data_IF_012681088322
#
_entry.id   IF_012681088322
#
_cell.length_a   1.000
_cell.length_b   1.000
_cell.length_c   1.000
_cell.angle_alpha   90.00
_cell.angle_beta   90.00
_cell.angle_gamma   90.00
#
_symmetry.space_group_name_H-M   'P 1'
#
loop_
_entity.id
_entity.type
_entity.pdbx_description
1 polymer ?
#
# COMPACT_ATOMS: atom_id res chain seq x y z
N UNK A 1 19.37 16.61 -10.65
CA UNK A 1 18.72 15.74 -11.38
C UNK A 1 17.59 17.08 -11.40
N UNK A 2 17.14 16.94 -12.43
CA UNK A 2 15.65 17.85 -12.99
C UNK A 2 14.08 17.15 -12.32
N UNK A 3 13.82 17.13 -11.55
CA UNK A 3 12.01 16.71 -11.18
C UNK A 3 11.35 17.20 -12.01
N UNK A 4 10.22 16.72 -12.84
CA UNK A 4 9.13 17.51 -13.81
C UNK A 4 8.15 17.58 -13.05
N UNK A 5 7.50 16.79 -12.40
CA UNK A 5 6.74 16.38 -11.76
C UNK A 5 6.23 16.17 -10.28
N UNK A 6 7.45 15.52 -9.85
CA UNK A 6 7.40 14.89 -8.32
C UNK A 6 8.15 16.40 -7.34
N UNK A 7 7.22 17.30 -7.28
CA UNK A 7 7.42 18.59 -6.74
C UNK A 7 7.98 18.22 -4.89
N UNK A 8 7.97 19.09 -4.00
CA UNK A 8 8.30 18.57 -2.55
C UNK A 8 6.57 19.00 -2.17
N UNK A 9 5.66 19.41 -2.44
CA UNK A 9 4.52 19.41 -2.03
C UNK A 9 3.47 18.12 -1.97
N UNK A 10 4.07 17.82 -3.40
CA UNK A 10 3.26 16.22 -3.71
C UNK A 10 4.13 15.24 -2.75
N UNK A 11 5.93 15.43 -3.03
CA UNK A 11 6.43 14.04 -2.30
C UNK A 11 5.78 14.10 -0.26
N UNK A 12 5.44 15.53 -0.07
CA UNK A 12 4.99 15.55 1.48
C UNK A 12 3.39 14.64 1.81
N UNK A 13 2.82 15.41 0.60
CA UNK A 13 1.16 14.43 1.05
C UNK A 13 1.69 12.97 0.50
N UNK A 14 1.96 12.26 -0.27
CA UNK A 14 2.34 11.10 -0.59
C UNK A 14 3.41 10.24 0.77
N UNK A 15 4.28 10.88 1.26
CA UNK A 15 5.34 10.50 2.18
C UNK A 15 4.08 10.46 3.48
N UNK A 16 3.42 11.56 3.86
CA UNK A 16 2.24 11.44 5.17
C UNK A 16 1.62 10.25 4.70
N UNK A 17 0.83 9.82 3.80
CA UNK A 17 0.06 9.04 3.61
C UNK A 17 0.51 7.45 3.66
N UNK A 18 1.51 7.33 3.40
CA UNK A 18 2.56 5.95 3.15
C UNK A 18 3.13 6.03 4.96
N UNK A 19 3.57 7.11 5.52
CA UNK A 19 3.91 6.95 7.06
C UNK A 19 2.11 6.82 7.93
N UNK A 20 1.02 7.08 7.50
CA UNK A 20 0.06 6.70 8.29
C UNK A 20 -0.69 5.40 7.61
N UNK A 21 -0.14 4.45 6.94
CA UNK A 21 0.00 3.40 6.30
C UNK A 21 0.35 2.59 7.09
N UNK A 22 1.61 2.86 7.01
CA UNK A 22 2.98 1.79 7.64
C UNK A 22 2.82 1.86 9.17
N UNK A 23 2.36 2.46 9.62
CA UNK A 23 2.17 2.70 11.08
C UNK A 23 0.91 1.88 11.65
N UNK A 24 -0.48 2.49 10.64
CA UNK A 24 -1.53 1.56 11.49
C UNK A 24 -0.95 -0.06 11.07
N UNK A 25 -0.41 -0.29 9.56
CA UNK A 25 -0.21 -2.01 9.66
C UNK A 25 1.16 -2.52 10.44
N UNK A 26 1.57 -1.79 11.13
CA UNK A 26 2.73 -2.17 11.76
C UNK A 26 4.33 -2.42 11.18
N UNK A 27 4.05 -1.92 10.12
CA UNK A 27 5.46 -1.58 9.20
C UNK A 27 6.30 -0.45 9.99
N UNK A 28 7.45 -0.96 9.67
CA UNK A 28 8.75 0.19 10.19
C UNK A 28 8.40 1.07 9.43
N UNK A 29 9.07 2.40 10.08
CA UNK A 29 8.85 4.00 9.79
C UNK A 29 10.09 4.52 10.16
N UNK A 30 11.16 4.83 9.44
CA UNK A 30 12.28 5.28 9.59
C UNK A 30 13.06 4.83 10.79
N UNK A 31 12.77 3.20 10.33
CA UNK A 31 13.96 2.18 11.02
C UNK A 31 14.83 1.69 10.35
N UNK A 32 15.67 2.46 9.58
CA UNK A 32 17.13 1.93 8.38
C UNK A 32 17.43 0.76 9.24
N UNK A 33 17.62 0.21 10.80
CA UNK A 33 18.29 -0.70 11.09
C UNK A 33 17.44 -2.50 10.91
N UNK A 34 15.96 -2.10 10.91
CA UNK A 34 14.99 -3.10 9.75
C UNK A 34 15.29 -3.65 9.06
N UNK A 35 15.74 -2.89 7.77
CA UNK A 35 16.27 -2.65 6.59
C UNK A 35 17.18 -3.72 6.33
N UNK A 36 16.91 -4.85 6.37
CA UNK A 36 17.95 -6.41 6.20
C UNK A 36 17.44 -6.34 5.05
N UNK A 37 18.36 -7.50 4.44
CA UNK A 37 18.42 -8.04 2.90
C UNK A 37 17.06 -8.79 2.65
N UNK A 38 16.40 -9.21 4.03
CA UNK A 38 14.73 -9.79 3.37
C UNK A 38 14.13 -8.86 3.21
N UNK A 39 13.87 -7.99 4.16
CA UNK A 39 13.19 -6.72 4.22
C UNK A 39 13.58 -5.84 2.61
N UNK A 40 14.71 -5.65 2.17
CA UNK A 40 15.49 -4.98 1.12
C UNK A 40 14.85 -5.93 -0.50
N UNK A 41 15.06 -7.13 -0.48
CA UNK A 41 14.15 -8.01 -1.41
C UNK A 41 13.17 -8.13 -1.40
N UNK A 42 12.00 -7.90 0.04
CA UNK A 42 10.64 -7.75 0.02
C UNK A 42 10.55 -6.43 -1.00
N UNK A 43 10.86 -5.12 -0.79
CA UNK A 43 10.80 -3.98 -1.36
C UNK A 43 10.98 -4.08 -2.73
N UNK A 44 11.92 -4.43 -2.74
CA UNK A 44 12.17 -5.11 -4.92
C UNK A 44 11.49 -5.74 -5.68
N UNK A 45 10.84 -6.94 -4.98
CA UNK A 45 9.99 -7.89 -5.25
C UNK A 45 8.40 -6.98 -5.63
N UNK A 46 7.89 -6.17 -4.58
CA UNK A 46 6.79 -5.81 -4.62
C UNK A 46 6.71 -4.71 -5.62
N UNK A 47 8.51 -3.87 -5.98
CA UNK A 47 7.82 -3.11 -7.43
C UNK A 47 8.08 -3.83 -8.81
N UNK A 48 8.58 -4.56 -8.67
CA UNK A 48 8.85 -5.50 -9.82
C UNK A 48 7.50 -5.99 -10.07
N UNK A 49 6.36 -6.88 -8.81
CA UNK A 49 5.43 -6.82 -9.41
C UNK A 49 4.71 -5.36 -9.78
N UNK A 50 4.33 -5.16 -9.36
CA UNK A 50 3.40 -3.31 -9.88
C UNK A 50 4.14 -3.08 -11.03
N UNK A 51 5.56 -2.97 -11.37
CA UNK A 51 5.83 -2.58 -12.66
C UNK A 51 5.53 -3.85 -13.86
N UNK A 52 5.47 -4.79 -13.75
CA UNK A 52 4.69 -6.17 -14.17
C UNK A 52 3.21 -6.03 -14.58
N UNK A 53 2.62 -6.08 -13.74
CA UNK A 53 1.25 -5.26 -13.76
C UNK A 53 1.18 -4.36 -14.72
N UNK A 54 1.51 -3.12 -14.50
CA UNK A 54 1.62 -2.06 -15.42
C UNK A 54 2.06 -2.70 -17.16
N UNK A 55 2.61 -3.45 -17.19
CA UNK A 55 3.17 -3.70 -18.51
C UNK A 55 2.14 -4.74 -19.04
N UNK A 56 1.38 -5.29 -17.91
CA UNK A 56 0.29 -5.74 -18.62
C UNK A 56 -1.07 -5.67 -18.92
N UNK A 57 -1.54 -4.37 -18.40
CA UNK A 57 -2.41 -3.61 -18.47
C UNK A 57 -2.99 -3.22 -19.14
N UNK A 58 -4.71 -4.25 -19.28
CA UNK A 58 -5.09 -3.79 -21.28
C UNK A 58 -6.11 -2.46 -20.81
N UNK A 59 -6.23 -2.00 -19.81
CA UNK A 59 -7.02 -0.77 -19.42
C UNK A 59 -6.33 0.55 -18.90
N UNK A 60 -7.15 1.66 -18.64
CA UNK A 60 -6.79 2.64 -18.39
C UNK A 60 -6.91 2.89 -16.92
N UNK A 61 -7.76 1.65 -16.37
CA UNK A 61 -7.66 1.87 -14.79
C UNK A 61 -6.55 1.25 -14.40
N UNK A 62 -6.52 0.02 -15.20
CA UNK A 62 -5.52 -0.62 -14.67
C UNK A 62 -4.06 -0.40 -14.85
N UNK A 63 -4.30 0.51 -15.56
CA UNK A 63 -2.66 1.20 -15.99
C UNK A 63 -2.65 2.38 -14.62
N UNK A 64 -3.93 2.98 -14.03
CA UNK A 64 -3.63 4.04 -13.26
C UNK A 64 -3.30 2.98 -11.82
N UNK A 65 -4.12 1.89 -11.34
CA UNK A 65 -3.91 1.64 -10.42
C UNK A 65 -2.07 1.16 -10.72
N UNK A 66 -1.79 0.25 -11.21
CA UNK A 66 -0.18 -0.14 -11.81
C UNK A 66 0.47 0.99 -11.35
N UNK A 67 0.38 2.09 -11.95
CA UNK A 67 1.25 3.41 -11.71
C UNK A 67 1.44 4.24 -10.36
N UNK A 68 -0.24 4.11 -9.63
CA UNK A 68 -0.49 4.09 -8.31
C UNK A 68 0.27 3.31 -7.10
N UNK A 69 0.27 2.12 -7.35
CA UNK A 69 0.57 1.23 -6.58
C UNK A 69 2.15 0.94 -6.92
N UNK A 70 2.72 1.39 -7.85
CA UNK A 70 4.14 1.52 -8.34
C UNK A 70 4.85 2.48 -7.21
N UNK A 71 4.10 3.45 -7.69
CA UNK A 71 4.27 4.94 -7.08
C UNK A 71 4.59 4.50 -4.90
N UNK A 72 3.39 3.62 -4.64
CA UNK A 72 2.73 3.28 -3.26
C UNK A 72 4.05 2.74 -2.67
N UNK A 73 4.97 1.47 -3.18
CA UNK A 73 5.66 0.58 -2.78
C UNK A 73 7.32 1.46 -2.86
N UNK A 74 7.85 2.53 -3.64
CA UNK A 74 8.42 3.16 -3.60
C UNK A 74 8.63 4.15 -2.72
N UNK A 75 7.25 4.84 -2.31
CA UNK A 75 6.95 5.69 -1.30
C UNK A 75 7.40 4.90 -0.04
N UNK A 76 7.05 3.47 0.23
CA UNK A 76 7.05 2.73 0.88
C UNK A 76 8.88 2.11 1.93
N UNK A 77 9.42 2.35 0.30
CA UNK A 77 10.78 2.08 0.66
C UNK A 77 11.50 3.33 1.53
N UNK A 78 10.95 4.58 0.72
CA UNK A 78 11.48 5.57 1.58
C UNK A 78 11.10 6.16 2.94
N UNK A 79 9.65 5.53 3.02
CA UNK A 79 9.44 6.19 4.64
C UNK A 79 10.28 5.33 5.37
N UNK A 80 10.30 3.76 4.68
CA UNK A 80 11.18 2.80 6.14
C UNK A 80 12.58 3.12 6.46
N UNK A 81 13.27 4.08 4.94
CA UNK A 81 14.66 4.89 5.02
C UNK A 81 14.26 5.86 6.16
N UNK A 82 13.29 6.47 6.22
CA UNK A 82 13.26 7.66 6.95
C UNK A 82 13.66 8.96 5.84
N UNK A 83 13.86 9.01 4.55
CA UNK A 83 13.78 9.78 3.61
C UNK A 83 12.60 10.48 3.58
N UNK A 84 12.84 11.80 4.33
CA UNK A 84 11.58 12.62 4.34
C UNK A 84 11.39 13.28 3.06
N UNK A 85 12.50 14.06 2.67
CA UNK A 85 12.69 15.28 1.87
C UNK A 85 12.98 14.81 0.15
N UNK A 86 12.27 15.31 -0.83
CA UNK A 86 12.56 15.09 -2.42
C UNK A 86 13.96 14.43 -3.19
N UNK A 87 15.03 15.28 -2.49
CA UNK A 87 16.60 14.88 -2.46
C UNK A 87 17.21 14.33 -1.90
N UNK A 88 16.38 13.69 -0.69
CA UNK A 88 17.35 12.78 0.38
C UNK A 88 17.79 11.24 -0.58
N UNK A 89 16.53 10.70 -1.40
CA UNK A 89 17.17 9.91 -2.21
C UNK A 89 16.81 9.85 -3.73
N UNK A 90 17.37 10.95 -4.58
CA UNK A 90 17.34 11.41 -6.21
C UNK A 90 16.85 9.90 -7.01
N UNK A 91 17.30 8.64 -6.84
CA UNK A 91 17.13 8.09 -7.39
C UNK A 91 15.82 7.12 -7.62
N UNK A 92 15.49 6.95 -6.28
CA UNK A 92 14.00 6.30 -5.69
C UNK A 92 12.86 7.69 -6.36
N UNK A 93 13.68 9.72 -6.18
CA UNK A 93 12.93 10.15 -6.62
C UNK A 93 12.78 10.37 -8.08
N UNK A 94 13.51 10.49 -8.72
CA UNK A 94 13.30 10.12 -10.15
C UNK A 94 12.81 8.93 -10.77
N UNK A 95 12.65 7.77 -10.27
CA UNK A 95 11.53 6.89 -10.69
C UNK A 95 10.20 6.83 -10.41
N UNK A 96 9.52 7.78 -9.54
CA UNK A 96 8.89 8.32 -8.50
C UNK A 96 8.25 9.23 -10.10
N UNK A 97 8.75 10.10 -10.29
CA UNK A 97 9.07 11.54 -10.81
C UNK A 97 8.30 10.86 -12.39
N UNK A 98 9.18 9.69 -13.07
CA UNK A 98 9.03 9.02 -14.70
C UNK A 98 7.39 8.24 -14.27
N UNK A 99 7.03 7.54 -13.31
CA UNK A 99 5.54 7.35 -13.06
C UNK A 99 4.94 8.40 -13.30
N UNK A 100 5.10 9.38 -12.35
CA UNK A 100 4.14 10.63 -12.76
C UNK A 100 3.82 11.34 -13.94
N UNK A 101 4.89 11.34 -14.76
CA UNK A 101 5.04 11.51 -16.17
C UNK A 101 4.23 10.23 -16.83
N UNK A 102 4.45 9.55 -16.94
CA UNK A 102 3.66 8.20 -17.22
C UNK A 102 2.00 8.48 -17.66
N UNK A 103 1.94 8.75 -15.72
CA UNK A 103 0.30 8.89 -15.54
C UNK A 103 0.02 10.16 -16.34
N UNK A 104 0.86 11.06 -16.45
CA UNK A 104 0.20 12.46 -17.38
C UNK A 104 0.40 11.95 -18.86
N UNK A 105 0.99 11.51 -19.59
CA UNK A 105 1.06 11.03 -20.82
C UNK A 105 -0.06 9.92 -21.20
N UNK A 106 -0.37 9.41 -20.27
CA UNK A 106 -1.69 8.10 -20.32
C UNK A 106 -2.98 9.24 -20.23
N UNK A 107 -3.13 10.34 -19.66
CA UNK A 107 -4.03 11.13 -19.48
C UNK A 107 -4.73 10.40 -18.13
N UNK A 108 -4.19 10.52 -17.13
CA UNK A 108 -4.16 10.07 -15.78
C UNK A 108 -4.24 11.14 -14.88
N UNK A 109 -5.13 11.18 -13.93
CA UNK A 109 -4.74 12.57 -13.09
C UNK A 109 -4.20 11.46 -11.57
N UNK A 110 -2.52 11.67 -11.56
CA UNK A 110 -2.46 10.79 -10.58
C UNK A 110 -2.85 10.66 -8.75
N UNK A 111 -3.26 12.47 -8.66
CA UNK A 111 -3.31 12.89 -7.19
C UNK A 111 -4.71 12.27 -6.65
N UNK A 112 -6.02 12.12 -7.53
CA UNK A 112 -7.04 11.63 -7.38
C UNK A 112 -6.99 10.45 -7.11
N UNK A 113 -6.42 9.16 -8.21
CA UNK A 113 -6.41 8.02 -7.87
C UNK A 113 -5.64 7.56 -6.49
N UNK A 114 -4.04 8.38 -6.25
CA UNK A 114 -3.75 8.48 -5.07
C UNK A 114 -4.45 8.14 -3.94
N UNK A 115 -5.14 9.31 -3.98
CA UNK A 115 -6.28 9.44 -2.54
C UNK A 115 -7.01 8.80 -2.69
N UNK A 116 -7.53 7.64 -3.82
CA UNK A 116 -8.60 7.07 -3.98
C UNK A 116 -8.30 5.40 -3.41
N UNK A 117 -7.06 5.21 -3.96
CA UNK A 117 -6.26 4.15 -3.92
C UNK A 117 -5.80 4.03 -2.01
N UNK A 118 -5.25 4.98 -1.62
CA UNK A 118 -4.84 5.23 -0.02
C UNK A 118 -6.03 5.53 0.39
N UNK A 119 -7.23 5.69 0.72
CA UNK A 119 -8.28 5.58 0.95
C UNK A 119 -9.00 3.75 1.08
N UNK A 120 -8.59 3.52 0.40
CA UNK A 120 -8.96 1.89 0.07
C UNK A 120 -8.28 1.13 1.01
N UNK A 121 -6.91 1.27 0.80
CA UNK A 121 -5.95 0.55 1.82
C UNK A 121 -6.18 1.15 3.43
N UNK A 122 -6.68 2.31 3.59
CA UNK A 122 -7.16 2.73 4.89
C UNK A 122 -8.34 2.05 5.06
N UNK A 123 -9.12 1.23 4.72
CA UNK A 123 -10.05 0.42 4.88
C UNK A 123 -10.18 -0.90 5.20
N UNK A 124 -8.60 -1.58 4.94
CA UNK A 124 -8.80 -2.59 5.42
C UNK A 124 -8.82 -3.05 6.76
N UNK A 125 -8.43 -2.04 7.46
CA UNK A 125 -8.88 -2.33 9.11
C UNK A 125 -10.06 -1.82 9.73
N UNK A 126 -10.23 -2.65 11.05
CA UNK A 126 -11.28 -2.06 11.77
C UNK A 126 -11.26 -1.19 12.57
N UNK A 127 -12.47 -0.33 12.50
CA UNK A 127 -12.33 1.16 13.28
C UNK A 127 -13.21 0.85 14.33
N UNK A 128 -13.49 -0.16 14.83
CA UNK A 128 -13.92 0.13 16.72
C UNK A 128 -13.93 -1.88 16.71
N UNK A 129 -14.10 -2.21 17.91
CA UNK A 129 -14.61 -3.48 18.40
C UNK A 129 -15.75 -4.39 17.55
N UNK A 130 -16.61 -3.51 17.15
CA UNK A 130 -17.72 -3.73 16.81
C UNK A 130 -17.56 -4.53 14.91
N UNK A 131 -16.86 -3.42 14.37
CA UNK A 131 -16.23 -4.09 13.19
C UNK A 131 -15.40 -5.33 13.18
N UNK A 132 -14.19 -5.50 14.40
CA UNK A 132 -13.43 -5.95 14.26
C UNK A 132 -14.08 -7.47 14.55
N UNK A 133 -15.48 -7.61 15.83
CA UNK A 133 -16.02 -9.08 15.57
C UNK A 133 -16.99 -9.72 15.30
N UNK A 134 -17.51 -8.39 13.88
CA UNK A 134 -17.69 -8.99 12.42
C UNK A 134 -16.89 -9.21 11.38
N UNK A 135 -15.76 -8.84 11.66
CA UNK A 135 -14.66 -9.56 10.65
C UNK A 135 -14.58 -10.72 11.24
N UNK A 136 -14.23 -10.70 12.46
CA UNK A 136 -14.03 -12.27 13.22
C UNK A 136 -14.88 -13.36 12.91
N UNK A 137 -16.35 -12.88 13.17
CA UNK A 137 -17.61 -14.02 12.82
C UNK A 137 -17.72 -14.26 11.59
N UNK A 138 -17.37 -13.51 10.33
CA UNK A 138 -17.03 -13.54 8.60
C UNK A 138 -15.88 -14.43 8.68
N UNK A 139 -14.84 -14.76 9.52
CA UNK A 139 -13.57 -15.17 8.55
C UNK A 139 -13.89 -16.66 9.75
N UNK A 140 -14.19 -16.96 10.51
CA UNK A 140 -14.97 -18.07 11.92
C UNK A 140 -15.77 -18.69 11.38
N UNK A 141 -16.39 -18.57 10.94
CA UNK A 141 -17.15 -19.10 8.84
C UNK A 141 -16.62 -20.09 8.14
N UNK A 142 -15.44 -19.16 8.27
CA UNK A 142 -14.75 -19.76 6.85
C UNK A 142 -13.30 -20.89 7.71
N UNK A 143 -13.73 -20.92 8.82
CA UNK A 143 -12.39 -21.89 9.15
C UNK A 143 -11.32 -21.15 10.21
N UNK A 144 -10.91 -19.99 10.00
CA UNK A 144 -9.95 -18.93 9.77
C UNK A 144 -9.99 -17.86 11.00
N UNK A 145 -9.02 -18.45 11.69
CA UNK A 145 -8.71 -17.69 13.38
C UNK A 145 -8.47 -16.14 12.69
N UNK A 146 -8.86 -15.39 13.83
CA UNK A 146 -8.45 -13.74 13.78
C UNK A 146 -7.47 -13.46 15.29
N UNK A 147 -6.66 -12.97 15.02
CA UNK A 147 -6.13 -11.93 16.25
C UNK A 147 -5.93 -10.46 15.90
N UNK A 148 -6.84 -10.21 17.06
CA UNK A 148 -6.65 -8.50 16.96
C UNK A 148 -5.37 -7.51 17.79
N UNK A 149 -4.72 -6.82 16.45
CA UNK A 149 -3.66 -6.01 16.98
C UNK A 149 -3.97 -4.32 17.01
N UNK A 150 -4.50 -3.97 18.01
CA UNK A 150 -4.68 -2.52 18.34
C UNK A 150 -3.63 -1.52 17.81
N UNK A 151 -3.90 -0.52 16.66
CA UNK A 151 -2.91 0.27 16.61
C UNK A 151 -3.85 1.73 16.68
N UNK A 152 -3.45 2.40 17.60
CA UNK A 152 -4.23 4.13 17.72
C UNK A 152 -5.65 3.57 17.71
N UNK A 153 -6.46 4.16 16.95
CA UNK A 153 -7.91 3.54 16.80
C UNK A 153 -8.16 3.16 16.11
N UNK A 154 -7.41 1.94 15.20
CA UNK A 154 -7.64 1.11 14.68
C UNK A 154 -7.18 -0.25 15.29
N UNK A 155 -8.21 -1.50 14.68
CA UNK A 155 -7.92 -2.61 14.79
C UNK A 155 -7.40 -3.35 13.94
N UNK A 156 -6.89 -4.00 13.64
CA UNK A 156 -5.85 -5.09 12.66
C UNK A 156 -6.00 -6.17 13.02
N UNK A 157 -6.96 -7.34 11.95
CA UNK A 157 -7.50 -8.48 12.12
C UNK A 157 -6.42 -9.11 10.81
N UNK A 158 -5.37 -10.25 11.87
CA UNK A 158 -4.29 -11.14 11.22
C UNK A 158 -5.14 -12.27 11.33
N UNK A 159 -4.68 -13.31 10.64
CA UNK A 159 -4.72 -14.46 10.81
C UNK A 159 -3.73 -15.42 11.90
N UNK A 160 -4.54 -15.78 12.61
CA UNK A 160 -3.94 -16.05 14.38
C UNK A 160 -3.44 -17.59 13.84
N UNK A 161 -3.26 -18.36 13.14
CA UNK A 161 -2.73 -18.91 12.90
C UNK A 161 -2.49 -19.49 11.42
N UNK A 162 -1.80 -20.81 11.05
CA UNK A 162 -1.22 -21.01 9.11
C UNK A 162 -2.91 -21.82 9.20
N UNK A 163 -3.61 -21.25 7.96
CA UNK A 163 -4.58 -21.63 7.61
C UNK A 163 -4.64 -22.17 6.31
N UNK A 164 -5.07 -23.16 5.61
CA UNK A 164 -4.63 -24.04 4.67
C UNK A 164 -5.97 -24.54 4.31
N UNK A 165 -6.75 -24.86 3.14
CA UNK A 165 -7.43 -24.70 2.20
C UNK A 165 -7.25 -25.41 0.88
N UNK A 166 -8.28 -25.86 0.33
CA UNK A 166 -7.72 -26.32 -0.93
C UNK A 166 -7.53 -24.91 -2.03
N UNK A 167 -6.22 -24.88 -2.72
CA UNK A 167 -6.23 -23.48 -3.22
C UNK A 167 -5.70 -22.68 -2.73
N UNK A 168 -5.75 -22.12 -1.12
CA UNK A 168 -5.92 -21.23 -0.03
C UNK A 168 -4.86 -21.50 0.76
N UNK A 169 -3.72 -20.94 1.10
CA UNK A 169 -2.59 -21.01 1.67
C UNK A 169 -2.66 -19.59 2.79
N UNK A 170 -3.07 -19.34 3.65
CA UNK A 170 -3.08 -18.17 4.72
C UNK A 170 -2.03 -18.17 6.14
N UNK A 171 -1.11 -17.61 5.71
CA UNK A 171 0.24 -17.45 6.74
C UNK A 171 -0.52 -16.85 7.97
N UNK A 172 0.11 -16.97 9.59
CA UNK A 172 0.14 -16.82 10.56
C UNK A 172 0.41 -15.12 10.46
N UNK A 173 -0.27 -14.46 10.85
CA UNK A 173 0.22 -12.82 11.07
C UNK A 173 -0.26 -12.04 9.68
N UNK A 174 -0.27 -12.53 8.93
CA UNK A 174 -1.09 -11.99 7.71
C UNK A 174 -2.37 -11.21 7.66
N UNK A 175 -2.25 -10.00 7.12
CA UNK A 175 -3.45 -8.90 7.78
C UNK A 175 -4.77 -9.49 6.51
N UNK A 176 -5.87 -9.51 7.04
CA UNK A 176 -6.89 -10.15 6.46
C UNK A 176 -7.78 -8.63 6.55
N UNK A 177 -8.79 -8.66 5.24
CA UNK A 177 -9.42 -7.22 5.56
C UNK A 177 -10.59 -7.45 6.01
N UNK A 178 -11.01 -6.14 6.59
CA UNK A 178 -12.05 -5.71 7.54
C UNK A 178 -13.28 -6.21 6.15
N UNK A 179 -14.55 -6.85 7.06
CA UNK A 179 -15.81 -6.99 6.22
C UNK A 179 -16.69 -5.27 5.56
N UNK A 180 -16.12 -4.58 6.33
CA UNK A 180 -16.35 -2.80 5.61
C UNK A 180 -15.32 -2.67 4.68
N UNK A 181 -14.03 -3.25 4.33
CA UNK A 181 -13.12 -2.57 3.38
C UNK A 181 -13.69 -2.45 2.06
N UNK A 182 -13.53 -1.17 1.03
CA UNK A 182 -14.12 -0.93 -0.11
C UNK A 182 -12.63 -0.87 -1.13
N UNK A 183 -12.94 -1.55 -1.85
CA UNK A 183 -12.04 -1.69 -3.10
C UNK A 183 -12.19 -0.61 -3.80
N UNK A 184 -11.26 -0.02 -4.35
CA UNK A 184 -10.70 1.09 -4.99
C UNK A 184 -11.46 1.70 -5.96
N UNK A 185 -12.15 2.43 -6.30
CA UNK A 185 -12.93 3.22 -7.45
C UNK A 185 -12.09 3.78 -8.43
N UNK A 186 -11.51 3.22 -9.30
CA UNK A 186 -10.72 4.37 -10.17
C UNK A 186 -11.61 4.74 -11.82
N UNK A 187 -12.75 4.23 -11.80
CA UNK A 187 -13.53 4.44 -12.90
C UNK A 187 -14.04 5.96 -13.31
N UNK A 188 -14.73 6.66 -11.76
CA UNK A 188 -14.70 8.07 -12.36
C UNK A 188 -13.72 8.74 -12.69
N UNK A 189 -12.31 8.27 -12.13
CA UNK A 189 -10.56 9.38 -12.14
C UNK A 189 -10.60 9.19 -13.53
N UNK A 190 -10.61 8.44 -14.43
CA UNK A 190 -9.90 8.21 -15.66
C UNK A 190 -10.20 7.62 -16.64
#
# INVERSE_FOLDING_TARGET
MLLSQLTQPIFDHLYRDITEFRSTFDLPVSDVASLNEKADTLHTSLIIEELTELAEADSKIEQADAIVDSVYVLMGRLVHLGHSQVDDNLAISYLIDLLLNVAINRDIEFLPCWDEVHSSNMSKVCRNEAEYTETETFYAEQGIALMAVQKGNYIIAKCAEDFVAEGKTIRQGKVLKSVYYRPADLTPLV
#
